data_IF_269736166519
#
_entry.id   IF_269736166519
#
_cell.length_a   1.000
_cell.length_b   1.000
_cell.length_c   1.000
_cell.angle_alpha   90.00
_cell.angle_beta   90.00
_cell.angle_gamma   90.00
#
_symmetry.space_group_name_H-M   'P 1'
#
loop_
_entity.id
_entity.type
_entity.pdbx_description
1 polymer ?
#
# COMPACT_ATOMS: atom_id res chain seq x y z
N UNK A 1 -20.17 -6.27 18.99
CA UNK A 1 -20.58 -5.58 17.85
C UNK A 1 -18.50 -4.36 17.74
N UNK A 2 -17.69 -5.10 17.04
CA UNK A 2 -16.09 -4.16 16.68
C UNK A 2 -16.19 -3.25 16.01
N UNK A 3 -16.60 -2.33 16.04
CA UNK A 3 -16.57 -0.91 15.24
C UNK A 3 -15.18 -1.10 14.60
N UNK A 4 -14.52 -1.61 13.25
CA UNK A 4 -13.13 -1.05 12.95
C UNK A 4 -13.49 0.17 12.10
N UNK A 5 -12.25 1.09 13.42
CA UNK A 5 -12.25 1.98 13.01
C UNK A 5 -11.74 2.28 11.31
N UNK A 6 -12.18 2.41 10.47
CA UNK A 6 -10.95 2.25 8.73
C UNK A 6 -10.19 3.54 9.35
N UNK A 7 -9.06 3.11 9.85
CA UNK A 7 -7.77 4.49 10.23
C UNK A 7 -7.22 4.76 8.84
N UNK A 8 -7.78 5.73 8.82
CA UNK A 8 -7.18 6.19 7.38
C UNK A 8 -5.90 5.45 6.34
N UNK A 9 -6.47 4.87 5.65
CA UNK A 9 -5.32 4.26 4.68
C UNK A 9 -4.57 5.92 3.81
N UNK A 10 -3.00 5.51 3.70
CA UNK A 10 -2.52 6.79 2.76
C UNK A 10 -2.42 6.37 1.76
N UNK A 11 -2.54 6.95 0.77
CA UNK A 11 -2.26 6.59 -0.46
C UNK A 11 -0.89 7.51 -1.42
N UNK A 12 -0.31 7.07 -1.88
CA UNK A 12 0.53 7.41 -2.98
C UNK A 12 -0.17 7.65 -3.92
N UNK A 13 0.55 8.68 -4.35
CA UNK A 13 0.11 9.11 -6.19
C UNK A 13 1.45 9.47 -6.82
N UNK A 14 1.31 8.97 -8.08
CA UNK A 14 2.28 9.26 -9.23
C UNK A 14 2.44 10.76 -9.59
N UNK A 15 3.30 11.88 -9.22
CA UNK A 15 2.68 13.10 -9.50
C UNK A 15 2.65 13.65 -11.06
N UNK A 16 2.82 13.10 -11.60
CA UNK A 16 3.13 13.39 -12.80
C UNK A 16 1.59 12.43 -13.68
N UNK A 17 0.94 11.07 -13.37
CA UNK A 17 0.23 10.68 -14.26
C UNK A 17 -1.17 10.95 -13.01
N UNK A 18 -0.97 11.28 -11.78
CA UNK A 18 -1.98 11.30 -10.62
C UNK A 18 -2.31 9.72 -10.54
N UNK A 19 -2.02 8.97 -10.97
CA UNK A 19 -2.47 7.46 -10.95
C UNK A 19 -1.82 7.17 -9.35
N UNK A 20 -2.49 6.15 -8.94
CA UNK A 20 -2.29 5.90 -7.47
C UNK A 20 -1.39 4.58 -7.41
N UNK A 21 0.15 4.65 -7.18
CA UNK A 21 0.51 4.03 -7.06
C UNK A 21 0.66 2.55 -6.26
N UNK A 22 0.57 3.07 -4.85
CA UNK A 22 0.90 2.43 -3.71
C UNK A 22 -0.47 2.82 -2.82
N UNK A 23 -1.04 2.10 -1.59
CA UNK A 23 -1.85 2.40 -0.31
C UNK A 23 -1.46 1.43 0.64
N UNK A 24 -1.12 2.48 1.67
CA UNK A 24 -0.82 2.20 3.28
C UNK A 24 -1.85 2.31 3.85
N UNK A 25 -2.34 0.85 4.59
CA UNK A 25 -3.09 1.12 5.41
C UNK A 25 -2.46 0.79 7.08
N UNK A 26 -2.34 1.25 7.95
CA UNK A 26 -2.18 1.21 9.24
C UNK A 26 -2.88 -0.02 10.14
N UNK A 27 -1.67 -0.77 10.68
CA UNK A 27 -2.69 -1.82 11.19
C UNK A 27 -3.49 -2.05 12.27
N UNK A 28 -2.57 -0.77 13.12
CA UNK A 28 -2.90 -0.08 14.49
C UNK A 28 -2.14 -0.58 15.20
N UNK A 29 -0.99 -1.77 14.94
CA UNK A 29 -0.20 -2.14 15.88
C UNK A 29 1.02 -1.04 15.48
N UNK A 30 1.53 -0.40 16.91
CA UNK A 30 3.19 0.46 16.41
C UNK A 30 2.83 1.08 15.05
N UNK A 31 3.63 1.09 14.41
CA UNK A 31 4.10 3.02 12.70
C UNK A 31 3.75 1.28 11.96
N UNK A 32 3.52 -0.05 11.90
CA UNK A 32 3.27 -1.41 11.08
C UNK A 32 2.24 -0.62 10.08
N UNK A 33 2.64 -0.70 8.66
CA UNK A 33 1.45 -0.71 7.69
C UNK A 33 1.38 -1.43 6.61
N UNK A 34 0.45 -2.38 6.43
CA UNK A 34 -0.27 -3.23 5.31
C UNK A 34 -0.15 -2.13 4.15
N UNK A 35 1.04 -2.60 3.23
CA UNK A 35 1.01 -1.98 2.02
C UNK A 35 0.13 -2.68 0.58
N UNK A 36 -0.03 -1.78 -0.31
CA UNK A 36 -0.90 -2.83 -0.93
C UNK A 36 -0.96 -1.98 -2.24
N UNK A 37 -0.62 -2.64 -3.62
CA UNK A 37 -0.41 -2.21 -5.05
C UNK A 37 -1.49 -2.24 -6.20
N UNK A 38 -1.72 -1.05 -6.70
CA UNK A 38 -2.77 -0.82 -7.75
C UNK A 38 -2.21 -1.63 -9.08
N UNK A 39 -3.65 -2.26 -9.42
CA UNK A 39 -3.34 -3.67 -10.11
C UNK A 39 -4.08 -2.88 -11.27
N UNK A 40 -3.64 -3.17 -12.59
CA UNK A 40 -4.09 -3.43 -14.14
C UNK A 40 -5.72 -3.34 -14.45
N UNK A 41 -6.53 -4.42 -12.75
CA UNK A 41 -7.68 -4.50 -12.89
C UNK A 41 -8.59 -3.43 -12.19
N UNK A 42 -7.89 -2.30 -11.73
CA UNK A 42 -8.41 -1.19 -11.23
C UNK A 42 -9.04 -1.48 -9.69
N UNK A 43 -7.93 -2.24 -9.28
CA UNK A 43 -8.17 -2.58 -7.33
C UNK A 43 -6.84 -2.83 -6.96
N UNK A 44 -7.03 -2.46 -5.38
CA UNK A 44 -5.55 -2.63 -4.67
C UNK A 44 -5.75 -4.67 -4.35
N UNK A 45 -4.33 -4.72 -5.07
CA UNK A 45 -4.15 -5.94 -4.23
C UNK A 45 -3.08 -6.56 -3.32
N UNK A 46 -2.86 -7.38 -2.79
CA UNK A 46 -1.67 -7.37 -2.18
C UNK A 46 -0.15 -7.92 -3.03
N UNK A 47 1.41 -7.37 -2.22
CA UNK A 47 1.93 -7.56 -3.26
C UNK A 47 2.38 -8.91 -3.11
N UNK A 48 2.04 -9.85 -2.03
CA UNK A 48 2.49 -11.22 -1.83
C UNK A 48 1.24 -11.78 -2.06
N UNK A 49 0.82 -13.12 -2.72
CA UNK A 49 0.17 -14.13 -2.27
C UNK A 49 -0.03 -14.86 -0.48
N UNK A 50 0.77 -14.19 0.57
CA UNK A 50 0.53 -14.96 1.32
C UNK A 50 -0.52 -13.81 2.39
N UNK A 51 -1.31 -12.98 2.02
CA UNK A 51 -2.01 -11.80 2.75
C UNK A 51 -1.69 -11.32 3.27
N UNK A 52 -0.40 -10.31 2.57
CA UNK A 52 -0.60 -8.49 2.60
C UNK A 52 1.00 -8.58 3.15
N UNK A 53 1.65 -7.89 2.30
CA UNK A 53 3.05 -7.33 2.81
C UNK A 53 2.66 -5.88 4.26
N UNK A 54 2.95 -6.63 5.04
CA UNK A 54 3.25 -5.49 6.78
C UNK A 54 4.36 -5.71 6.83
N UNK A 55 4.79 -4.05 6.88
CA UNK A 55 6.00 -3.30 7.07
C UNK A 55 5.87 -2.40 8.10
N UNK A 56 7.13 -2.03 8.68
CA UNK A 56 6.90 -1.00 9.35
C UNK A 56 6.89 0.71 8.44
N UNK A 57 6.45 1.53 8.54
CA UNK A 57 6.44 2.39 7.51
C UNK A 57 7.71 3.01 6.70
N UNK A 58 8.69 3.10 7.33
CA UNK A 58 9.94 3.37 6.80
C UNK A 58 10.35 2.08 5.41
N UNK A 59 10.47 1.19 6.13
CA UNK A 59 10.47 -0.01 4.98
C UNK A 59 9.83 -0.04 4.09
N UNK A 60 8.47 0.15 4.68
CA UNK A 60 7.27 0.35 3.41
C UNK A 60 7.47 1.30 2.18
N UNK A 61 7.84 2.12 2.27
CA UNK A 61 8.47 3.61 2.18
C UNK A 61 9.45 3.06 0.85
N UNK A 62 10.69 2.40 1.62
CA UNK A 62 11.71 1.95 0.63
C UNK A 62 11.62 0.53 -0.17
N UNK A 63 10.45 0.11 0.38
CA UNK A 63 9.67 -1.31 -0.39
C UNK A 63 9.19 -1.03 -1.82
N UNK A 64 7.96 0.20 -1.52
CA UNK A 64 7.63 0.64 -2.86
C UNK A 64 8.86 1.45 -3.85
N UNK A 65 9.65 2.14 -3.34
CA UNK A 65 10.69 2.98 -3.91
C UNK A 65 11.42 1.40 -4.94
N UNK A 66 11.95 0.73 -4.04
CA UNK A 66 12.86 -0.35 -4.85
C UNK A 66 11.96 -1.28 -5.41
N UNK A 67 10.60 -1.13 -5.51
CA UNK A 67 9.94 -2.63 -6.58
C UNK A 67 9.51 -2.17 -7.65
N UNK A 68 9.30 -2.36 -8.50
CA UNK A 68 8.54 -1.63 -9.61
C UNK A 68 7.40 -2.19 -10.05
N UNK A 69 6.66 -3.37 -9.48
CA UNK A 69 5.43 -3.74 -9.41
C UNK A 69 4.54 -2.41 -9.15
N UNK A 70 4.91 -1.40 -7.95
CA UNK A 70 4.21 -0.49 -8.18
C UNK A 70 3.97 0.91 -9.11
N UNK A 71 4.87 0.78 -9.81
CA UNK A 71 5.61 1.52 -10.88
C UNK A 71 4.90 1.03 -12.62
N UNK A 72 4.85 -0.48 -12.67
CA UNK A 72 4.32 -0.84 -13.99
C UNK A 72 3.39 -0.51 -14.49
N UNK A 73 1.93 0.28 -14.16
CA UNK A 73 0.98 0.08 -14.40
C UNK A 73 0.68 1.66 -13.89
N UNK A 74 1.40 2.76 -13.96
CA UNK A 74 1.18 4.11 -13.70
C UNK A 74 1.30 5.17 -15.26
#
# INVERSE_FOLDING_TARGET
MGWYEDKGAYHLYLLETEAPIARLKPTGTDDEVRITYWSHRRKWEDIDDMGGCVLPLDQALSHIANNSIFWTWT
#
